data_IF_759606236789
#
_entry.id   IF_759606236789
#
_cell.length_a   1.000
_cell.length_b   1.000
_cell.length_c   1.000
_cell.angle_alpha   90.00
_cell.angle_beta   90.00
_cell.angle_gamma   90.00
#
_symmetry.space_group_name_H-M   'P 1'
#
loop_
_entity.id
_entity.type
_entity.pdbx_description
1 polymer ?
#
# COMPACT_ATOMS: atom_id res chain seq x y z
N UNK A 1 -5.06 -11.34 -0.21
CA UNK A 1 -4.85 -12.06 0.55
C UNK A 1 -6.70 -13.18 0.32
N UNK A 2 -6.16 -14.34 0.46
CA UNK A 2 -7.33 -14.70 -0.13
C UNK A 2 -7.47 -16.18 1.02
N UNK A 3 -8.32 -16.51 1.95
CA UNK A 3 -8.23 -18.18 2.55
C UNK A 3 -9.60 -18.98 2.13
N UNK A 4 -8.74 -20.21 1.15
CA UNK A 4 -9.87 -20.89 0.40
C UNK A 4 -10.10 -22.43 1.52
N UNK A 5 -10.95 -22.71 2.02
CA UNK A 5 -11.24 -24.13 2.10
C UNK A 5 -11.38 -25.35 0.56
N UNK A 6 -10.93 -26.47 0.89
CA UNK A 6 -10.70 -27.04 -0.49
C UNK A 6 -10.99 -28.15 0.75
N UNK A 7 -12.60 -28.94 -0.28
CA UNK A 7 -13.06 -30.04 0.01
C UNK A 7 -13.44 -31.01 -0.61
N UNK A 8 -13.48 -32.40 -0.59
CA UNK A 8 -13.26 -33.61 -1.81
C UNK A 8 -14.66 -33.99 -1.79
N UNK A 9 -15.52 -33.57 -2.89
CA UNK A 9 -16.89 -34.37 -3.30
C UNK A 9 -17.11 -35.85 -2.81
N UNK A 10 -18.30 -36.44 -3.07
CA UNK A 10 -18.96 -37.37 -2.57
C UNK A 10 -17.97 -38.49 -3.95
N UNK A 11 -17.38 -37.93 -4.79
CA UNK A 11 -16.97 -38.87 -5.89
C UNK A 11 -16.52 -39.97 -5.02
N UNK A 12 -16.32 -41.01 -6.49
CA UNK A 12 -15.90 -42.23 -6.11
C UNK A 12 -14.47 -43.02 -6.74
N UNK A 13 -13.59 -43.31 -6.44
CA UNK A 13 -12.27 -43.61 -7.03
C UNK A 13 -11.38 -42.58 -7.34
N UNK A 14 -11.03 -42.72 -8.89
CA UNK A 14 -10.24 -41.19 -9.16
C UNK A 14 -11.56 -40.18 -10.21
N UNK A 15 -12.71 -40.34 -9.43
CA UNK A 15 -14.01 -39.28 -9.70
C UNK A 15 -14.19 -38.14 -8.90
N UNK A 16 -13.33 -38.42 -8.10
CA UNK A 16 -13.22 -37.12 -6.86
C UNK A 16 -12.80 -36.03 -7.23
N UNK A 17 -13.75 -34.66 -7.36
CA UNK A 17 -13.32 -33.52 -7.23
C UNK A 17 -13.03 -32.54 -6.13
N UNK A 18 -12.16 -31.96 -6.48
CA UNK A 18 -11.84 -31.00 -5.19
C UNK A 18 -12.70 -29.36 -5.21
N UNK A 19 -13.56 -29.18 -4.14
CA UNK A 19 -14.43 -28.18 -4.43
C UNK A 19 -13.99 -27.04 -3.21
N UNK A 20 -13.40 -25.50 -4.30
CA UNK A 20 -12.94 -24.64 -3.54
C UNK A 20 -13.94 -23.82 -3.19
N UNK A 21 -13.68 -23.42 -1.44
CA UNK A 21 -15.11 -22.66 -1.15
C UNK A 21 -13.77 -21.34 -0.82
N UNK A 22 -13.82 -19.87 -1.25
CA UNK A 22 -13.95 -18.89 -0.85
C UNK A 22 -14.05 -18.61 0.64
N UNK A 23 -13.88 -18.56 2.11
CA UNK A 23 -14.21 -18.68 3.20
C UNK A 23 -13.83 -17.12 3.12
N UNK A 24 -12.25 -16.34 3.20
CA UNK A 24 -12.05 -14.96 3.12
C UNK A 24 -11.31 -14.19 2.19
N UNK A 25 -11.50 -13.29 2.04
CA UNK A 25 -10.64 -12.42 0.77
C UNK A 25 -10.58 -10.90 0.94
N UNK A 26 -8.95 -10.52 1.05
CA UNK A 26 -8.97 -8.97 1.35
C UNK A 26 -7.73 -8.39 0.53
N UNK A 27 -7.95 -7.00 0.25
CA UNK A 27 -6.58 -6.50 -0.41
C UNK A 27 -6.53 -5.47 0.38
N UNK A 28 -5.10 -5.15 0.62
CA UNK A 28 -4.59 -4.00 1.38
C UNK A 28 -4.35 -2.80 0.30
N UNK A 29 -4.08 -1.31 0.44
CA UNK A 29 -2.91 -0.50 -0.20
C UNK A 29 -1.78 -0.44 0.29
N UNK A 30 -1.20 -1.00 0.56
CA UNK A 30 0.27 -1.36 1.08
C UNK A 30 0.83 -2.12 -0.49
N UNK A 31 1.97 -0.92 -1.26
CA UNK A 31 2.69 -2.19 -2.34
C UNK A 31 4.06 -2.13 -2.08
N UNK A 32 4.56 -2.59 -3.06
CA UNK A 32 6.11 -2.61 -2.88
C UNK A 32 6.92 -1.61 -2.47
N UNK A 33 6.41 -0.11 -3.40
CA UNK A 33 6.97 0.73 -3.17
C UNK A 33 6.85 1.55 -1.59
N UNK A 34 5.84 1.40 -0.84
CA UNK A 34 5.78 1.91 -0.23
C UNK A 34 6.81 1.38 0.90
N UNK A 35 7.36 0.21 0.57
CA UNK A 35 8.29 -0.56 1.36
C UNK A 35 10.00 0.10 1.07
N UNK A 36 9.60 0.60 -0.03
CA UNK A 36 10.73 1.36 -0.99
C UNK A 36 10.72 2.60 -0.44
N UNK A 37 9.51 3.62 -0.04
CA UNK A 37 10.14 4.28 0.76
C UNK A 37 10.18 4.56 1.83
N UNK A 38 9.76 3.40 3.10
CA UNK A 38 10.03 3.03 4.35
C UNK A 38 11.76 3.24 4.21
N UNK A 39 12.43 2.36 3.19
CA UNK A 39 14.01 2.49 3.41
C UNK A 39 14.47 3.66 2.40
N UNK A 40 14.16 4.27 1.77
CA UNK A 40 14.50 5.41 1.34
C UNK A 40 14.51 6.62 2.99
N UNK A 41 13.52 6.61 3.40
CA UNK A 41 13.33 7.29 4.50
C UNK A 41 14.29 6.74 5.48
N UNK A 42 14.65 5.72 5.76
CA UNK A 42 15.21 5.34 6.76
C UNK A 42 16.68 5.51 6.56
N UNK A 43 17.17 5.33 5.27
CA UNK A 43 18.94 4.87 4.86
C UNK A 43 19.29 5.94 4.11
N UNK A 44 18.52 6.39 2.69
CA UNK A 44 19.18 7.10 1.71
C UNK A 44 18.78 8.68 2.06
N UNK A 45 17.63 9.20 2.91
CA UNK A 45 17.81 10.36 3.38
C UNK A 45 18.18 10.92 4.65
N UNK A 46 18.64 9.76 5.63
CA UNK A 46 19.15 10.38 6.43
C UNK A 46 21.09 10.51 6.02
N UNK A 47 21.45 9.33 5.40
CA UNK A 47 22.70 9.58 4.69
C UNK A 47 23.07 10.98 3.90
N UNK A 48 22.09 10.86 3.44
CA UNK A 48 22.55 12.09 2.69
C UNK A 48 22.31 13.76 3.30
N UNK A 49 21.34 13.47 4.79
CA UNK A 49 21.39 15.29 5.26
C UNK A 49 21.89 14.77 6.19
N UNK A 50 22.89 13.77 6.90
CA UNK A 50 24.39 13.54 7.87
C UNK A 50 25.28 14.34 6.98
N UNK A 51 25.93 13.87 5.46
CA UNK A 51 26.67 14.45 4.55
C UNK A 51 26.24 15.84 4.18
N UNK A 52 25.70 16.33 3.74
CA UNK A 52 25.26 18.08 3.81
C UNK A 52 25.18 18.85 5.07
N UNK A 53 25.09 18.19 5.95
CA UNK A 53 25.43 18.77 7.42
C UNK A 53 26.99 18.98 7.36
N UNK A 54 27.59 17.37 7.43
CA UNK A 54 28.90 17.37 7.55
C UNK A 54 29.63 18.50 6.69
N UNK A 55 29.32 18.80 5.65
CA UNK A 55 29.66 19.86 4.87
C UNK A 55 29.82 21.22 5.19
N UNK A 56 29.08 21.22 5.81
CA UNK A 56 28.76 22.76 6.55
C UNK A 56 27.45 23.37 6.57
N UNK A 57 26.71 22.89 6.30
CA UNK A 57 25.12 23.24 5.79
C UNK A 57 24.75 23.35 7.51
N UNK A 58 23.90 24.44 7.86
CA UNK A 58 23.52 25.06 8.85
C UNK A 58 22.29 24.05 9.69
N UNK A 59 21.33 24.62 8.68
CA UNK A 59 20.01 24.07 8.45
C UNK A 59 20.12 22.95 7.31
N UNK A 60 20.12 21.63 7.84
CA UNK A 60 20.60 20.60 6.94
C UNK A 60 19.20 20.12 6.84
N UNK A 61 18.41 19.71 7.52
CA UNK A 61 16.96 19.37 7.97
C UNK A 61 15.90 20.35 7.04
N UNK A 62 16.21 21.92 7.50
CA UNK A 62 14.85 22.69 6.50
C UNK A 62 15.43 22.54 4.93
N UNK A 63 16.56 22.34 4.60
CA UNK A 63 17.65 22.42 2.89
C UNK A 63 16.62 20.90 2.62
N UNK A 64 16.48 20.17 3.55
CA UNK A 64 15.86 18.41 3.12
C UNK A 64 14.38 18.83 2.78
N UNK A 65 13.63 19.56 3.60
CA UNK A 65 12.50 19.86 3.61
C UNK A 65 12.20 20.64 2.32
N UNK A 66 13.13 22.10 2.18
CA UNK A 66 13.03 22.81 0.68
C UNK A 66 13.12 22.03 -0.57
N UNK A 67 13.85 20.57 -0.56
CA UNK A 67 14.30 20.06 -1.78
C UNK A 67 13.42 18.80 -2.40
N UNK A 68 12.85 18.09 -0.89
CA UNK A 68 12.35 16.03 -0.88
C UNK A 68 11.14 16.53 0.04
N UNK A 69 10.76 17.81 0.34
CA UNK A 69 9.51 17.61 1.65
C UNK A 69 8.12 18.03 0.63
N UNK A 70 6.89 17.85 0.72
CA UNK A 70 5.96 18.51 -0.11
C UNK A 70 5.60 20.16 0.04
N UNK A 71 5.27 20.78 -1.48
CA UNK A 71 5.14 21.75 -1.47
C UNK A 71 3.88 22.10 -2.38
N UNK A 72 3.37 23.49 -1.70
CA UNK A 72 2.43 23.83 -2.45
C UNK A 72 2.13 24.52 -4.10
N UNK A 73 1.12 24.62 -3.98
CA UNK A 73 0.41 24.19 -5.96
C UNK A 73 0.53 25.22 -6.57
N UNK A 74 2.38 25.95 -6.72
CA UNK A 74 3.22 26.74 -7.23
C UNK A 74 4.40 26.18 -6.96
N UNK A 75 4.79 24.88 -6.85
CA UNK A 75 5.92 23.62 -6.90
C UNK A 75 6.63 24.22 -7.86
N UNK A 76 8.15 25.20 -8.48
CA UNK A 76 8.38 25.41 -9.77
C UNK A 76 9.66 24.37 -9.83
N UNK A 77 9.63 23.41 -8.65
CA UNK A 77 10.65 22.19 -8.41
C UNK A 77 10.18 20.74 -8.45
N UNK A 78 8.89 20.35 -8.98
CA UNK A 78 8.57 19.48 -8.69
C UNK A 78 8.99 18.32 -9.80
N UNK A 79 9.19 18.88 -11.00
CA UNK A 79 9.91 18.29 -12.01
C UNK A 79 11.20 17.68 -11.84
N UNK A 80 12.16 18.69 -11.14
CA UNK A 80 13.44 17.94 -10.55
C UNK A 80 13.30 17.48 -9.34
N UNK A 81 12.30 17.99 -8.60
CA UNK A 81 12.27 16.90 -7.17
C UNK A 81 11.70 15.11 -7.51
N UNK A 82 10.76 15.26 -8.65
CA UNK A 82 10.40 14.00 -9.32
C UNK A 82 11.22 13.08 -10.06
N UNK A 83 12.53 13.33 -10.62
CA UNK A 83 13.40 13.51 -11.21
C UNK A 83 14.09 13.04 -10.48
N UNK A 84 14.36 13.64 -9.63
CA UNK A 84 15.86 13.28 -8.52
C UNK A 84 14.94 11.93 -7.77
N UNK A 85 13.79 11.94 -7.01
CA UNK A 85 13.55 10.44 -6.89
C UNK A 85 13.34 9.53 -7.79
N UNK A 86 13.03 9.48 -8.83
CA UNK A 86 13.42 8.56 -9.92
C UNK A 86 14.53 8.22 -10.11
N UNK A 87 15.61 8.61 -10.33
CA UNK A 87 17.00 8.56 -10.51
C UNK A 87 18.16 8.47 -9.59
N UNK A 88 18.06 8.73 -8.72
CA UNK A 88 18.13 8.99 -7.41
C UNK A 88 18.06 8.03 -6.48
N UNK A 89 16.78 8.42 -5.42
CA UNK A 89 16.66 7.78 -4.37
C UNK A 89 16.02 6.13 -4.41
N UNK A 90 15.25 5.91 -5.85
CA UNK A 90 14.41 4.98 -5.88
C UNK A 90 15.31 3.98 -6.30
N UNK A 91 16.27 4.08 -7.33
CA UNK A 91 17.70 3.38 -7.64
C UNK A 91 18.79 2.83 -6.17
N UNK A 92 18.65 3.77 -4.82
CA UNK A 92 19.58 3.85 -4.03
C UNK A 92 18.31 2.83 -3.24
N UNK A 93 17.35 2.69 -3.40
CA UNK A 93 16.03 2.01 -2.11
C UNK A 93 16.54 0.53 -2.67
N UNK A 94 16.08 0.60 -4.00
CA UNK A 94 16.55 -0.96 -4.73
C UNK A 94 17.87 -1.59 -4.20
N UNK A 95 19.28 -0.64 -4.45
CA UNK A 95 20.29 -1.07 -4.06
C UNK A 95 20.22 -1.59 -2.29
N UNK A 96 19.57 -0.59 -1.94
CA UNK A 96 19.26 -1.60 -0.27
C UNK A 96 18.38 -2.90 -0.36
N UNK A 97 17.16 -2.60 -0.42
CA UNK A 97 16.50 -3.97 -0.76
C UNK A 97 17.14 -5.21 -1.31
N UNK A 98 17.78 -5.35 -2.33
CA UNK A 98 18.28 -6.30 -3.18
C UNK A 98 19.62 -6.73 -2.46
N UNK A 99 20.19 -6.02 -1.87
CA UNK A 99 21.18 -6.12 -0.56
C UNK A 99 20.61 -7.08 0.19
N UNK A 100 19.37 -6.50 1.27
CA UNK A 100 18.66 -6.82 1.38
C UNK A 100 17.95 -8.34 1.97
N UNK A 101 17.40 -8.21 0.93
CA UNK A 101 17.14 -9.65 -0.12
C UNK A 101 18.06 -10.72 -0.13
N UNK A 102 19.30 -10.62 -0.50
CA UNK A 102 20.67 -11.22 -0.66
C UNK A 102 21.30 -11.86 0.91
N UNK A 103 20.81 -10.83 1.50
CA UNK A 103 21.76 -11.32 2.89
C UNK A 103 21.93 -12.42 3.70
N UNK A 104 22.17 -13.01 4.35
CA UNK A 104 22.24 -13.94 5.10
C UNK A 104 21.38 -14.12 6.16
N UNK A 105 19.89 -14.29 6.42
CA UNK A 105 19.80 -14.13 7.91
C UNK A 105 20.50 -14.66 8.94
N UNK A 106 21.52 -15.55 9.02
CA UNK A 106 22.54 -16.40 10.21
C UNK A 106 23.49 -14.92 10.13
N UNK A 107 23.74 -14.34 9.48
CA UNK A 107 24.93 -13.06 9.06
C UNK A 107 23.99 -11.85 10.09
N UNK A 108 24.54 -11.99 11.38
CA UNK A 108 23.73 -10.34 11.93
C UNK A 108 24.05 -9.08 11.69
N UNK A 109 25.49 -9.08 11.31
CA UNK A 109 26.06 -7.81 10.90
C UNK A 109 26.55 -7.59 9.51
N UNK A 110 25.42 -8.08 8.72
CA UNK A 110 25.24 -7.56 7.11
C UNK A 110 25.07 -5.98 7.38
N UNK A 111 25.92 -5.42 6.55
CA UNK A 111 26.11 -3.81 6.38
C UNK A 111 26.79 -3.76 5.10
N UNK A 112 25.48 -3.02 4.10
CA UNK A 112 25.47 -2.15 2.88
C UNK A 112 26.61 -0.97 3.15
N UNK A 113 27.74 -0.96 2.81
CA UNK A 113 28.77 0.48 2.26
C UNK A 113 29.32 0.97 1.05
N UNK A 114 28.70 1.80 0.92
CA UNK A 114 29.20 2.11 -0.47
C UNK A 114 28.41 3.61 -0.59
N UNK A 115 29.49 4.34 -1.80
CA UNK A 115 28.94 5.81 -1.57
C UNK A 115 27.65 6.26 -2.81
N UNK A 116 27.09 7.03 -2.87
CA UNK A 116 25.93 7.16 -3.93
C UNK A 116 26.70 6.89 -5.40
N UNK A 117 27.38 7.19 -5.76
CA UNK A 117 28.07 6.70 -7.11
C UNK A 117 28.29 5.25 -7.25
N UNK A 118 28.55 4.59 -6.39
CA UNK A 118 28.84 3.57 -6.31
C UNK A 118 27.44 2.43 -6.97
N UNK A 119 26.58 2.76 -6.07
CA UNK A 119 25.22 2.12 -6.22
C UNK A 119 24.53 2.07 -6.99
N UNK A 120 24.87 3.20 -7.78
CA UNK A 120 24.21 3.50 -9.21
C UNK A 120 24.48 2.97 -10.43
N UNK A 121 23.39 2.16 -11.18
CA UNK A 121 23.58 1.43 -12.35
C UNK A 121 24.11 2.63 -13.71
N UNK A 122 23.52 3.98 -13.61
CA UNK A 122 23.01 4.74 -14.19
C UNK A 122 23.47 5.87 -13.58
N UNK A 123 24.40 7.00 -14.01
CA UNK A 123 24.36 8.47 -13.31
C UNK A 123 23.04 8.93 -13.48
N UNK A 124 22.73 9.97 -12.84
CA UNK A 124 21.60 10.56 -12.76
C UNK A 124 21.85 12.34 -13.74
N UNK A 125 21.20 12.66 -14.18
CA UNK A 125 21.20 13.05 -15.20
C UNK A 125 21.84 14.85 -14.68
N UNK A 126 22.72 15.51 -15.21
CA UNK A 126 23.05 16.76 -15.05
C UNK A 126 22.32 17.96 -14.13
N UNK A 127 20.92 17.79 -14.74
CA UNK A 127 20.03 18.55 -13.74
C UNK A 127 19.61 18.24 -12.60
N UNK A 128 19.35 16.60 -12.09
CA UNK A 128 19.23 16.04 -10.94
C UNK A 128 20.34 16.80 -10.04
N UNK A 129 21.57 16.21 -10.64
CA UNK A 129 23.07 16.62 -9.99
C UNK A 129 22.77 18.14 -9.47
N UNK A 130 23.08 19.39 -10.02
CA UNK A 130 23.21 20.75 -10.23
C UNK A 130 21.90 20.79 -9.45
N UNK A 131 20.58 19.97 -9.23
CA UNK A 131 19.70 20.67 -8.59
C UNK A 131 19.98 20.59 -6.91
N UNK A 132 20.31 19.19 -7.05
CA UNK A 132 20.85 19.26 -5.38
C UNK A 132 22.07 20.06 -5.36
N UNK A 133 23.32 19.76 -6.11
CA UNK A 133 24.72 20.48 -5.62
C UNK A 133 24.62 21.47 -5.20
N UNK A 134 23.87 22.46 -6.62
CA UNK A 134 23.64 24.14 -6.39
C UNK A 134 22.92 24.70 -4.98
N UNK A 135 21.95 24.19 -4.48
CA UNK A 135 20.95 24.00 -3.17
C UNK A 135 21.88 23.69 -2.35
N UNK A 136 22.69 22.36 -2.18
CA UNK A 136 23.61 22.62 -0.87
C UNK A 136 24.90 23.74 -1.28
N UNK A 137 25.33 23.97 -2.67
CA UNK A 137 26.25 24.84 -1.86
C UNK A 137 26.31 26.63 -1.81
N UNK A 138 24.60 27.11 -2.09
CA UNK A 138 24.56 28.13 -1.33
C UNK A 138 24.51 28.63 -0.46
N UNK A 139 24.04 27.17 0.37
CA UNK A 139 23.86 27.42 2.04
C UNK A 139 25.41 26.94 2.99
N UNK A 140 26.32 26.76 2.11
CA UNK A 140 27.56 26.27 2.29
C UNK A 140 28.81 27.59 2.51
N UNK A 141 29.71 27.96 3.35
CA UNK A 141 30.57 28.69 3.27
C UNK A 141 31.19 28.95 2.20
N UNK A 142 31.74 30.09 2.23
CA UNK A 142 32.14 30.84 1.10
C UNK A 142 33.83 30.23 0.25
N UNK A 143 34.46 29.38 1.55
CA UNK A 143 35.58 28.45 1.22
C UNK A 143 35.34 27.25 1.86
N UNK A 144 34.19 27.01 1.70
CA UNK A 144 33.74 25.60 1.84
C UNK A 144 34.05 24.41 0.78
N UNK A 145 34.56 23.11 0.87
CA UNK A 145 35.49 22.91 -0.78
C UNK A 145 33.46 22.55 -1.51
N UNK A 146 33.48 21.99 -2.49
CA UNK A 146 32.41 21.47 -3.32
C UNK A 146 31.33 20.75 -2.82
N UNK A 147 30.54 20.46 -2.85
CA UNK A 147 29.60 19.61 -2.54
C UNK A 147 29.36 18.47 -3.91
N UNK A 148 29.94 17.16 -3.43
CA UNK A 148 29.71 16.03 -4.53
C UNK A 148 29.09 14.77 -4.05
N UNK A 149 27.57 15.12 -5.12
CA UNK A 149 26.12 14.00 -4.74
C UNK A 149 26.87 12.61 -4.97
N UNK A 150 27.74 12.37 -5.46
CA UNK A 150 27.94 10.94 -5.78
C UNK A 150 29.02 10.50 -4.69
N UNK A 151 29.73 11.43 -3.80
CA UNK A 151 30.68 10.71 -2.76
C UNK A 151 29.38 10.88 -1.24
N UNK A 152 28.37 11.13 -1.69
CA UNK A 152 27.82 11.17 -0.27
C UNK A 152 27.77 9.15 -0.27
N UNK A 153 28.38 8.77 1.48
CA UNK A 153 28.59 7.25 1.82
C UNK A 153 27.29 7.10 2.33
N UNK A 154 26.67 6.22 2.12
CA UNK A 154 25.67 5.36 2.57
C UNK A 154 25.68 4.14 2.91
N UNK A 155 25.59 4.23 4.40
CA UNK A 155 25.96 2.70 5.57
C UNK A 155 24.40 2.15 6.14
N UNK A 156 24.09 1.06 5.10
CA UNK A 156 22.79 0.56 5.73
C UNK A 156 22.72 -0.89 6.59
N UNK A 157 22.58 -0.67 7.81
CA UNK A 157 22.72 -2.09 8.51
C UNK A 157 21.19 -2.95 8.11
N UNK A 158 21.28 -4.22 8.38
CA UNK A 158 20.68 -5.17 7.87
C UNK A 158 19.75 -5.21 8.92
N UNK A 159 20.69 -5.78 10.27
CA UNK A 159 19.38 -6.00 11.29
C UNK A 159 18.80 -4.69 12.36
N UNK A 160 19.26 -3.47 12.21
CA UNK A 160 18.59 -2.48 12.09
C UNK A 160 17.31 -2.04 11.33
N UNK A 161 17.02 -2.62 9.77
CA UNK A 161 15.94 -2.61 8.87
C UNK A 161 14.79 -3.65 9.60
N UNK A 162 15.51 -4.94 9.69
CA UNK A 162 14.98 -6.14 10.77
C UNK A 162 14.19 -5.50 11.74
N UNK A 163 14.73 -4.99 12.68
CA UNK A 163 14.27 -4.52 14.24
C UNK A 163 13.53 -3.19 13.63
N UNK A 164 13.86 -2.63 13.15
CA UNK A 164 12.75 -1.23 12.56
C UNK A 164 11.19 -1.98 12.09
N UNK A 165 11.20 -3.24 11.38
CA UNK A 165 10.31 -3.91 10.60
C UNK A 165 9.25 -5.03 11.65
N UNK A 166 9.93 -5.80 12.68
CA UNK A 166 9.87 -6.41 13.47
C UNK A 166 8.71 -5.32 14.89
N UNK A 167 9.46 -3.91 15.20
CA UNK A 167 9.13 -2.77 15.93
C UNK A 167 7.65 -2.40 15.69
N UNK A 168 6.99 -2.35 13.87
CA UNK A 168 6.14 -1.65 13.79
C UNK A 168 6.28 -0.81 12.90
N UNK A 169 7.38 -0.43 12.85
CA UNK A 169 7.57 1.01 11.55
C UNK A 169 7.76 0.70 10.32
N UNK A 170 7.73 -0.30 9.61
CA UNK A 170 7.44 -0.35 8.41
C UNK A 170 5.86 -0.18 8.02
N UNK A 171 5.48 0.31 6.78
CA UNK A 171 3.79 0.52 6.55
C UNK A 171 3.31 -0.75 6.48
N UNK A 172 4.32 -1.53 5.92
CA UNK A 172 3.48 -2.94 5.77
C UNK A 172 2.93 -3.89 7.24
N UNK A 173 4.04 -3.76 8.25
CA UNK A 173 3.83 -4.78 9.46
C UNK A 173 2.97 -4.93 9.97
N UNK A 174 1.48 -3.41 10.23
CA UNK A 174 0.48 -3.38 10.92
C UNK A 174 -0.87 -3.98 10.07
N UNK A 175 -0.70 -4.33 8.39
CA UNK A 175 -1.44 -4.79 7.62
C UNK A 175 -0.99 -6.44 8.01
N UNK A 176 -0.03 -6.71 7.60
CA UNK A 176 0.32 -8.24 8.00
C UNK A 176 -0.21 -8.74 9.27
N UNK A 177 0.05 -7.84 10.56
CA UNK A 177 -0.31 -8.50 11.81
C UNK A 177 -1.83 -8.45 11.94
N UNK A 178 -2.59 -7.53 11.13
CA UNK A 178 -4.11 -8.27 11.03
C UNK A 178 -4.41 -9.28 9.93
N UNK A 179 -3.58 -9.38 8.96
CA UNK A 179 -3.73 -10.59 8.14
C UNK A 179 -3.42 -12.19 8.68
N UNK A 180 -2.62 -11.90 10.05
CA UNK A 180 -2.48 -13.23 10.52
C UNK A 180 -2.80 -13.39 11.54
N UNK A 181 -3.55 -12.17 12.40
CA UNK A 181 -4.93 -12.57 13.08
C UNK A 181 -6.15 -13.45 12.08
N UNK A 182 -6.15 -12.92 11.15
CA UNK A 182 -7.13 -13.82 10.69
C UNK A 182 -7.02 -14.81 10.18
N UNK A 183 -5.89 -15.49 9.40
CA UNK A 183 -5.55 -16.59 9.07
C UNK A 183 -5.58 -17.36 10.39
N UNK A 184 -5.01 -16.75 11.86
CA UNK A 184 -5.27 -17.80 12.62
C UNK A 184 -6.93 -17.98 13.37
N UNK A 185 -7.63 -16.78 12.89
CA UNK A 185 -8.99 -17.34 13.32
C UNK A 185 -9.55 -18.37 12.28
N UNK A 186 -9.35 -18.25 11.31
CA UNK A 186 -9.54 -19.41 10.38
C UNK A 186 -9.06 -20.42 10.36
N UNK A 187 -8.30 -20.45 11.34
CA UNK A 187 -7.47 -22.24 11.82
C UNK A 187 -6.80 -22.72 10.71
N UNK A 188 -6.42 -21.83 9.79
CA UNK A 188 -5.64 -22.26 7.85
C UNK A 188 -4.50 -23.35 8.40
N UNK A 189 -4.35 -24.19 7.67
CA UNK A 189 -3.59 -25.55 7.69
C UNK A 189 -2.00 -24.89 7.03
N UNK A 190 -2.57 -24.54 6.01
CA UNK A 190 -0.87 -23.88 5.45
C UNK A 190 -1.25 -22.34 4.95
N UNK A 191 0.15 -21.62 4.66
CA UNK A 191 0.35 -20.62 4.68
C UNK A 191 0.83 -20.50 3.08
N UNK A 192 0.12 -20.18 1.91
CA UNK A 192 1.00 -19.84 1.15
C UNK A 192 1.55 -18.00 0.54
N UNK A 193 2.93 -17.70 0.77
CA UNK A 193 3.31 -16.63 0.50
C UNK A 193 4.01 -16.76 -0.65
N UNK A 194 3.51 -15.40 -1.51
CA UNK A 194 3.61 -15.00 -2.88
C UNK A 194 4.08 -13.47 -2.94
N UNK A 195 4.72 -12.85 -4.03
CA UNK A 195 4.82 -11.82 -4.70
C UNK A 195 5.85 -11.32 -4.02
N UNK A 196 6.56 -10.43 -4.28
CA UNK A 196 8.26 -9.76 -4.07
C UNK A 196 8.52 -9.40 -2.69
N UNK A 197 7.36 -8.65 -1.97
CA UNK A 197 7.32 -8.25 -0.55
C UNK A 197 7.97 -9.79 0.57
N UNK A 198 7.44 -10.69 0.09
CA UNK A 198 7.73 -12.01 0.57
C UNK A 198 9.08 -12.40 0.27
N UNK A 199 9.86 -12.30 -0.41
CA UNK A 199 11.14 -12.32 -0.38
C UNK A 199 12.05 -11.89 0.50
N UNK A 200 11.48 -10.54 1.25
CA UNK A 200 12.61 -9.98 1.83
C UNK A 200 12.42 -11.01 3.49
N UNK A 201 13.98 -11.20 4.06
CA UNK A 201 13.74 -11.86 5.20
C UNK A 201 13.66 -11.10 6.00
N UNK A 202 13.49 -9.60 6.31
CA UNK A 202 12.34 -9.08 7.36
C UNK A 202 11.06 -9.83 7.49
N UNK A 203 10.48 -9.91 6.46
CA UNK A 203 9.06 -10.10 5.56
C UNK A 203 9.05 -11.49 6.59
N UNK A 204 9.81 -12.31 5.97
CA UNK A 204 10.16 -13.58 6.66
C UNK A 204 9.85 -14.01 8.00
N UNK A 205 10.82 -13.31 8.52
CA UNK A 205 11.00 -13.23 10.03
C UNK A 205 10.15 -12.70 10.62
N UNK A 206 9.27 -11.87 10.11
CA UNK A 206 8.11 -11.32 10.61
C UNK A 206 6.99 -12.00 10.75
N UNK A 207 6.76 -12.74 10.07
CA UNK A 207 5.80 -14.04 9.66
C UNK A 207 5.84 -15.64 10.29
N UNK A 208 7.50 -15.44 10.53
CA UNK A 208 7.86 -16.80 11.62
C UNK A 208 7.78 -16.26 12.82
N UNK A 209 7.78 -14.93 13.29
CA UNK A 209 7.28 -14.27 14.55
C UNK A 209 5.74 -14.24 14.91
N UNK A 210 5.30 -14.19 14.26
CA UNK A 210 3.85 -13.58 14.47
C UNK A 210 3.22 -15.19 14.58
N UNK A 211 3.52 -16.62 13.92
CA UNK A 211 3.32 -17.76 13.58
C UNK A 211 1.52 -17.87 13.28
N UNK A 212 1.06 -17.17 12.30
CA UNK A 212 -0.22 -17.34 12.41
C UNK A 212 -0.91 -18.99 11.36
N UNK A 213 0.02 -19.92 11.18
CA UNK A 213 0.54 -20.95 11.47
C UNK A 213 1.49 -21.56 12.17
N UNK A 214 1.97 -23.06 12.26
CA UNK A 214 3.12 -23.44 12.28
C UNK A 214 4.11 -23.24 11.37
N UNK A 215 5.66 -22.60 11.16
CA UNK A 215 6.69 -22.41 10.54
C UNK A 215 6.76 -23.76 9.12
N UNK A 216 6.25 -24.47 9.81
CA UNK A 216 6.59 -25.81 8.96
C UNK A 216 5.36 -26.17 7.93
N UNK A 217 4.73 -25.37 8.15
CA UNK A 217 3.37 -25.05 7.50
C UNK A 217 3.41 -23.97 6.59
N UNK A 218 4.38 -22.87 6.81
CA UNK A 218 4.40 -21.61 6.05
C UNK A 218 5.29 -22.14 4.71
N UNK A 219 4.76 -21.80 3.44
CA UNK A 219 5.54 -22.38 1.85
C UNK A 219 5.61 -21.28 1.37
N UNK A 220 6.77 -20.80 1.25
CA UNK A 220 7.38 -19.35 0.36
C UNK A 220 7.50 -20.07 -1.25
N UNK A 221 6.45 -19.45 -2.23
CA UNK A 221 6.65 -19.43 -3.15
C UNK A 221 8.06 -19.08 -4.17
N UNK A 222 8.75 -18.25 -3.30
CA UNK A 222 9.52 -17.51 -4.13
C UNK A 222 10.93 -18.91 -3.64
N UNK A 223 11.65 -19.34 -4.70
CA UNK A 223 12.85 -20.33 -5.01
C UNK A 223 11.82 -21.44 -5.02
N UNK A 224 10.41 -21.74 -4.64
CA UNK A 224 9.48 -22.72 -4.36
C UNK A 224 10.20 -24.13 -5.90
N UNK A 225 10.18 -25.20 -5.29
CA UNK A 225 10.73 -26.21 -6.23
C UNK A 225 9.53 -27.19 -7.59
N UNK A 226 9.46 -26.26 -8.33
CA UNK A 226 8.93 -26.86 -9.47
C UNK A 226 9.28 -27.53 -10.47
N UNK A 227 9.05 -28.70 -11.23
CA UNK A 227 9.37 -29.34 -12.33
C UNK A 227 8.91 -28.36 -13.50
N UNK A 228 9.24 -29.57 -14.87
CA UNK A 228 9.20 -29.11 -16.05
C UNK A 228 7.67 -27.94 -16.18
N UNK A 229 6.62 -28.66 -15.53
CA UNK A 229 5.32 -28.41 -15.79
C UNK A 229 4.90 -26.82 -15.36
N UNK A 230 6.01 -26.22 -14.68
CA UNK A 230 5.73 -24.78 -14.73
C UNK A 230 6.00 -23.89 -15.44
N UNK A 231 5.48 -22.91 -16.74
CA UNK A 231 6.03 -22.08 -17.76
C UNK A 231 7.12 -20.94 -17.16
N UNK A 232 7.05 -21.09 -15.65
CA UNK A 232 8.28 -19.62 -15.64
C UNK A 232 9.11 -20.25 -14.91
N UNK A 233 9.34 -21.74 -14.83
CA UNK A 233 10.02 -21.96 -14.16
C UNK A 233 12.00 -21.54 -14.46
N UNK A 234 13.12 -21.02 -13.55
CA UNK A 234 13.88 -21.07 -13.80
C UNK A 234 14.77 -22.14 -13.12
N UNK A 235 15.46 -22.87 -13.55
CA UNK A 235 16.22 -24.19 -12.85
C UNK A 235 15.56 -25.07 -12.08
N UNK A 236 14.23 -25.12 -12.71
CA UNK A 236 13.29 -26.41 -11.99
C UNK A 236 12.81 -24.93 -10.12
N UNK A 237 12.97 -23.71 -10.84
CA UNK A 237 12.38 -23.29 -9.34
C UNK A 237 11.29 -21.90 -9.79
N UNK A 238 9.88 -21.51 -8.84
CA UNK A 238 9.69 -20.69 -9.16
C UNK A 238 10.53 -19.27 -8.85
N UNK A 239 11.04 -18.81 -10.11
CA UNK A 239 12.32 -17.50 -9.93
C UNK A 239 11.39 -16.18 -9.73
N UNK A 240 10.30 -16.22 -10.42
CA UNK A 240 9.44 -14.50 -9.69
C UNK A 240 8.02 -15.41 -9.45
N UNK A 241 8.19 -15.10 -8.11
CA UNK A 241 6.59 -15.35 -7.03
C UNK A 241 5.67 -14.96 -7.04
N UNK A 242 5.49 -13.18 -8.15
CA UNK A 242 4.55 -13.04 -9.25
C UNK A 242 4.05 -13.61 -9.95
N UNK A 243 4.55 -14.90 -10.81
CA UNK A 243 4.17 -15.34 -11.84
C UNK A 243 3.20 -15.72 -10.98
N UNK A 244 2.89 -16.62 -9.87
CA UNK A 244 1.98 -17.46 -9.43
C UNK A 244 0.97 -17.15 -9.42
N UNK A 245 0.38 -15.62 -9.66
CA UNK A 245 -1.13 -15.32 -9.57
C UNK A 245 -1.02 -15.87 -11.20
N UNK A 246 -0.68 -15.28 -12.15
CA UNK A 246 -1.10 -15.43 -13.87
C UNK A 246 -1.14 -16.96 -13.94
N UNK A 247 -0.09 -18.18 -13.41
CA UNK A 247 -0.65 -19.49 -13.51
C UNK A 247 -1.05 -19.94 -12.45
N UNK A 248 -2.03 -19.55 -11.26
CA UNK A 248 -2.74 -19.48 -11.20
C UNK A 248 -4.42 -19.58 -11.86
N UNK A 249 -4.81 -18.22 -12.65
CA UNK A 249 -5.33 -17.66 -13.78
C UNK A 249 -5.82 -18.55 -14.65
N UNK A 250 -4.17 -19.31 -15.21
CA UNK A 250 -4.34 -19.83 -16.44
C UNK A 250 -5.25 -21.50 -16.30
N UNK A 251 -4.59 -21.86 -14.79
CA UNK A 251 -4.83 -23.07 -14.30
C UNK A 251 -6.63 -23.21 -14.04
N UNK A 252 -7.22 -22.00 -13.52
CA UNK A 252 -8.53 -21.98 -13.81
C UNK A 252 -9.27 -21.82 -15.02
N UNK A 253 -8.37 -20.87 -15.25
CA UNK A 253 -8.81 -21.01 -16.78
C UNK A 253 -9.35 -22.01 -17.77
N UNK A 254 -7.94 -23.29 -17.85
CA UNK A 254 -8.17 -24.58 -18.20
C UNK A 254 -8.86 -25.80 -17.68
N UNK A 255 -9.64 -25.40 -16.26
CA UNK A 255 -9.95 -26.01 -15.56
C UNK A 255 -11.59 -26.22 -16.03
N UNK A 256 -11.95 -24.44 -16.15
CA UNK A 256 -13.10 -24.28 -16.80
C UNK A 256 -13.76 -24.92 -17.59
N UNK A 257 -12.95 -25.09 -18.67
CA UNK A 257 -13.12 -25.67 -20.27
C UNK A 257 -12.32 -27.30 -19.63
N UNK A 258 -12.10 -27.96 -18.74
CA UNK A 258 -11.84 -29.10 -18.64
C UNK A 258 -10.82 -29.58 -19.54
N UNK A 259 -9.74 -28.64 -19.82
CA UNK A 259 -8.54 -29.09 -20.19
C UNK A 259 -7.34 -29.04 -19.56
N UNK A 260 -7.49 -29.53 -18.34
CA UNK A 260 -6.26 -30.29 -17.89
C UNK A 260 -6.88 -31.80 -16.99
N UNK A 261 -5.86 -32.84 -17.89
CA UNK A 261 -6.06 -33.86 -17.26
C UNK A 261 -5.99 -34.68 -16.18
N UNK A 262 -6.60 -35.13 -15.24
CA UNK A 262 -6.80 -35.78 -13.91
C UNK A 262 -6.29 -34.41 -13.10
N UNK A 263 -7.02 -33.11 -13.41
CA UNK A 263 -7.09 -32.59 -12.19
C UNK A 263 -8.92 -32.01 -12.36
N UNK A 264 -9.13 -32.57 -11.51
CA UNK A 264 -10.89 -32.65 -11.06
C UNK A 264 -11.18 -31.43 -9.85
N UNK A 265 -11.54 -30.35 -10.59
CA UNK A 265 -10.96 -28.77 -9.29
C UNK A 265 -12.72 -28.64 -10.32
N UNK A 266 -13.31 -27.95 -9.00
CA UNK A 266 -14.61 -26.97 -9.30
C UNK A 266 -14.20 -25.65 -8.83
N UNK A 267 -13.45 -24.89 -10.46
CA UNK A 267 -13.26 -23.71 -10.73
C UNK A 267 -14.23 -22.91 -10.40
N UNK A 268 -15.39 -23.15 -11.18
CA UNK A 268 -16.87 -22.34 -10.59
C UNK A 268 -17.08 -21.78 -9.68
N UNK A 269 -16.82 -22.40 -8.74
CA UNK A 269 -17.07 -22.45 -7.13
C UNK A 269 -16.02 -21.25 -6.80
N UNK A 270 -15.15 -20.80 -7.27
CA UNK A 270 -14.37 -19.53 -6.91
C UNK A 270 -15.03 -18.35 -7.74
N UNK A 271 -15.56 -17.81 -6.60
CA UNK A 271 -16.63 -16.20 -6.75
C UNK A 271 -15.66 -15.55 -6.05
N UNK A 272 -15.81 -13.82 -6.64
CA UNK A 272 -15.27 -13.10 -5.89
C UNK A 272 -16.54 -12.35 -5.01
N UNK A 273 -16.89 -12.21 -3.85
CA UNK A 273 -17.53 -10.84 -3.36
C UNK A 273 -17.24 -9.78 -2.73
N UNK A 274 -18.21 -8.64 -2.97
CA UNK A 274 -17.57 -7.72 -2.28
C UNK A 274 -16.75 -7.45 -0.55
N UNK A 275 -16.30 -6.91 -0.46
CA UNK A 275 -15.72 -6.54 0.73
C UNK A 275 -16.08 -5.96 1.98
N UNK A 276 -16.63 -4.87 1.29
CA UNK A 276 -17.54 -3.35 1.56
C UNK A 276 -18.67 -3.72 2.75
N UNK A 277 -18.01 -4.12 4.15
CA UNK A 277 -19.09 -4.28 5.30
C UNK A 277 -19.51 -3.28 5.82
N UNK A 278 -18.51 -2.23 6.42
CA UNK A 278 -18.97 -1.12 7.41
C UNK A 278 -18.37 0.04 6.42
N UNK A 279 -19.16 1.04 6.15
CA UNK A 279 -18.60 2.47 5.47
C UNK A 279 -19.21 3.46 5.93
N UNK A 280 -17.52 4.68 5.73
CA UNK A 280 -17.78 5.98 7.00
C UNK A 280 -16.82 6.22 7.04
N UNK A 281 -16.73 7.61 7.60
CA UNK A 281 -15.41 8.63 7.44
C UNK A 281 -14.60 8.45 7.52
N UNK A 282 -12.98 8.37 6.74
CA UNK A 282 -11.80 7.97 7.34
C UNK A 282 -11.06 9.14 7.66
N UNK A 283 -10.18 8.69 8.48
CA UNK A 283 -9.58 10.06 9.52
C UNK A 283 -8.48 10.45 8.42
N UNK A 284 -7.44 11.22 9.26
CA UNK A 284 -6.20 11.55 8.36
C UNK A 284 -5.25 10.71 8.08
N UNK A 285 -5.19 9.36 8.69
CA UNK A 285 -4.11 8.46 8.79
C UNK A 285 -4.60 7.08 7.91
N UNK A 286 -5.99 7.55 7.20
CA UNK A 286 -6.93 6.22 5.98
C UNK A 286 -7.50 5.54 7.17
N UNK A 287 -8.09 5.65 8.89
CA UNK A 287 -8.55 4.84 9.76
C UNK A 287 -9.73 5.18 9.97
N UNK A 288 -11.12 3.91 9.90
CA UNK A 288 -12.21 4.13 9.68
C UNK A 288 -12.44 3.39 11.38
N UNK A 289 -12.22 4.72 12.48
CA UNK A 289 -12.70 4.52 13.41
C UNK A 289 -14.18 4.13 13.97
N UNK A 290 -14.07 4.02 14.81
CA UNK A 290 -15.81 2.86 15.56
C UNK A 290 -16.93 4.29 15.10
N UNK A 291 -16.67 5.50 15.88
CA UNK A 291 -17.58 6.65 16.08
C UNK A 291 -17.88 7.43 14.49
N UNK A 292 -17.30 6.85 13.54
CA UNK A 292 -16.99 7.34 12.07
C UNK A 292 -17.83 6.35 11.28
N UNK A 293 -18.38 5.25 11.59
CA UNK A 293 -18.84 4.19 10.95
C UNK A 293 -20.30 4.42 10.56
N UNK A 294 -20.72 4.32 9.99
CA UNK A 294 -22.35 5.58 9.16
C UNK A 294 -23.27 3.82 8.89
N UNK A 295 -22.81 3.10 8.17
CA UNK A 295 -23.71 2.01 7.49
C UNK A 295 -22.44 0.90 7.78
N UNK A 296 -23.75 0.04 8.46
CA UNK A 296 -22.75 -1.08 8.66
C UNK A 296 -23.56 -2.82 8.05
N UNK A 297 -22.72 -3.48 8.31
CA UNK A 297 -23.36 -4.93 7.49
C UNK A 297 -24.07 -4.90 6.10
N UNK A 298 -23.15 -4.00 5.26
CA UNK A 298 -23.60 -3.62 4.11
C UNK A 298 -23.13 -5.28 3.02
N UNK A 299 -24.46 -5.72 2.52
CA UNK A 299 -24.04 -6.47 1.66
C UNK A 299 -24.95 -6.45 0.58
N UNK A 300 -23.70 -6.37 -0.41
CA UNK A 300 -23.25 -5.68 -1.76
C UNK A 300 -23.95 -7.12 -2.85
N UNK A 301 -23.79 -8.48 -2.34
CA UNK A 301 -23.93 -9.83 -2.84
C UNK A 301 -25.25 -10.29 -2.79
N UNK A 302 -26.51 -9.62 -1.72
CA UNK A 302 -27.64 -10.23 -1.64
C UNK A 302 -28.54 -9.63 -2.69
N UNK A 303 -29.42 -10.22 -3.66
CA UNK A 303 -30.33 -9.12 -4.69
C UNK A 303 -31.61 -8.66 -3.05
N UNK A 304 -31.54 -9.21 -1.89
CA UNK A 304 -32.91 -8.41 -1.17
C UNK A 304 -31.82 -7.17 -0.33
N UNK A 305 -30.76 -7.28 -0.80
CA UNK A 305 -30.37 -6.34 0.63
C UNK A 305 -30.44 -4.43 -0.33
N UNK A 306 -30.18 -3.25 0.52
CA UNK A 306 -30.47 -2.24 0.44
C UNK A 306 -30.01 -1.42 1.54
N UNK A 307 -28.95 -0.05 0.78
CA UNK A 307 -28.59 0.49 2.02
C UNK A 307 -29.49 1.62 2.72
N UNK A 308 -29.81 1.67 3.76
CA UNK A 308 -30.95 2.23 4.71
C UNK A 308 -30.75 3.59 4.85
N UNK A 309 -31.41 4.26 3.81
CA UNK A 309 -32.02 5.40 3.47
C UNK A 309 -32.48 6.71 4.59
N UNK A 310 -32.42 6.28 5.89
CA UNK A 310 -32.87 6.74 7.08
C UNK A 310 -31.19 7.44 7.89
N UNK A 311 -30.50 6.88 7.45
CA UNK A 311 -29.23 6.80 7.57
C UNK A 311 -28.75 7.96 7.37
N UNK A 312 -28.19 8.88 8.06
CA UNK A 312 -27.65 10.39 7.43
C UNK A 312 -26.25 10.69 8.18
N UNK A 313 -25.38 11.48 7.48
CA UNK A 313 -24.01 11.81 8.50
C UNK A 313 -23.64 13.36 8.26
N UNK A 314 -23.14 13.78 9.44
CA UNK A 314 -22.63 15.19 9.23
C UNK A 314 -21.28 15.19 9.01
N UNK A 315 -21.40 16.42 8.03
CA UNK A 315 -19.79 16.75 7.53
C UNK A 315 -19.68 18.31 7.54
N UNK A 316 -18.08 18.68 7.90
CA UNK A 316 -18.07 20.12 8.17
C UNK A 316 -17.23 20.40 7.38
N UNK A 317 -16.70 19.97 6.12
CA UNK A 317 -16.08 20.14 5.09
C UNK A 317 -15.89 18.97 4.35
N UNK A 318 -14.82 19.03 3.11
CA UNK A 318 -14.90 17.46 2.27
C UNK A 318 -14.73 16.85 2.83
N UNK A 319 -14.50 15.58 2.67
CA UNK A 319 -14.72 14.36 3.07
C UNK A 319 -14.11 12.67 2.71
N UNK A 320 -13.56 12.45 3.08
CA UNK A 320 -13.04 11.08 2.76
C UNK A 320 -14.17 9.40 3.09
N UNK A 321 -14.51 9.05 2.14
CA UNK A 321 -15.29 7.64 2.90
C UNK A 321 -14.89 6.74 2.54
N UNK A 322 -13.98 5.58 3.44
CA UNK A 322 -13.90 4.79 2.82
C UNK A 322 -14.51 3.29 3.75
N UNK A 323 -14.12 2.05 3.67
CA UNK A 323 -14.73 0.74 4.28
C UNK A 323 -13.66 -0.07 4.61
N UNK A 324 -14.24 -0.55 5.47
CA UNK A 324 -13.25 -1.86 5.94
C UNK A 324 -14.09 -3.14 6.35
N UNK A 325 -13.63 -4.37 5.92
CA UNK A 325 -14.23 -5.57 6.11
C UNK A 325 -14.76 -6.21 7.48
N UNK A 326 -13.85 -5.68 8.28
CA UNK A 326 -14.14 -6.57 9.26
C UNK A 326 -14.67 -5.52 10.52
N UNK A 327 -15.50 -5.57 11.83
CA UNK A 327 -15.88 -4.74 13.13
C UNK A 327 -14.78 -4.27 14.07
N UNK A 328 -13.67 -4.04 13.24
CA UNK A 328 -12.84 -3.54 14.37
C UNK A 328 -11.94 -2.49 13.80
N UNK A 329 -11.67 -1.51 14.47
CA UNK A 329 -11.28 0.48 14.31
C UNK A 329 -9.65 -0.22 14.19
N UNK A 330 -9.31 -1.33 14.34
CA UNK A 330 -7.61 -1.92 14.13
C UNK A 330 -7.41 -2.66 12.68
N UNK A 331 -8.63 -3.05 11.79
CA UNK A 331 -8.75 -3.27 10.85
C UNK A 331 -8.19 -2.15 9.63
N UNK A 332 -7.54 -2.33 8.59
CA UNK A 332 -7.04 -1.26 7.71
C UNK A 332 -8.09 -1.01 7.01
N UNK A 333 -8.69 0.60 7.14
CA UNK A 333 -9.52 0.66 5.61
C UNK A 333 -8.80 0.92 4.80
N UNK A 334 -10.32 1.03 3.79
CA UNK A 334 -9.50 1.46 2.33
C UNK A 334 -10.36 2.63 2.03
N UNK A 335 -10.13 3.84 1.43
CA UNK A 335 -10.22 4.62 1.14
C UNK A 335 -11.14 4.54 -0.32
N UNK A 336 -12.64 4.72 -0.67
CA UNK A 336 -13.30 4.16 -1.33
C UNK A 336 -14.15 5.61 -2.15
N UNK A 337 -14.80 6.88 -1.59
CA UNK A 337 -15.09 7.90 -2.17
C UNK A 337 -14.28 9.52 -1.73
N UNK A 338 -14.97 10.05 -2.01
CA UNK A 338 -14.36 11.64 -2.01
C UNK A 338 -15.39 12.42 -2.16
N UNK A 339 -16.24 12.64 -0.97
CA UNK A 339 -17.36 14.01 -1.05
C UNK A 339 -16.67 15.51 -0.95
N UNK A 340 -16.67 15.97 -1.65
CA UNK A 340 -16.19 17.55 -2.01
C UNK A 340 -17.18 18.39 -2.16
N UNK A 341 -17.49 19.59 -1.55
CA UNK A 341 -18.58 20.50 -1.36
C UNK A 341 -17.66 21.53 -3.04
N UNK A 342 -18.38 21.75 -3.86
CA UNK A 342 -17.85 22.28 -4.98
C UNK A 342 -19.03 23.94 -5.08
N UNK A 343 -19.36 23.63 -3.93
CA UNK A 343 -19.91 25.40 -4.04
C UNK A 343 -19.57 26.39 -3.38
N UNK A 344 -18.90 27.29 -3.55
CA UNK A 344 -18.33 28.31 -2.36
C UNK A 344 -19.27 29.22 -1.98
N UNK A 345 -20.68 29.45 -1.90
CA UNK A 345 -21.74 29.83 -1.12
C UNK A 345 -22.19 29.10 0.02
N UNK A 346 -22.19 27.53 -0.21
CA UNK A 346 -22.43 26.02 0.67
C UNK A 346 -21.19 26.35 1.63
N UNK A 347 -20.10 26.41 0.96
CA UNK A 347 -18.33 26.13 1.47
C UNK A 347 -18.43 27.29 2.77
N UNK A 348 -19.26 28.41 2.41
CA UNK A 348 -19.36 29.64 3.41
C UNK A 348 -19.96 29.22 4.11
N UNK A 349 -21.24 28.90 4.05
CA UNK A 349 -22.40 28.58 4.84
C UNK A 349 -21.76 27.23 5.93
N UNK A 350 -21.16 26.33 5.97
CA UNK A 350 -20.82 25.07 6.64
C UNK A 350 -19.35 26.12 7.54
N UNK A 351 -18.71 26.83 6.96
CA UNK A 351 -17.34 27.26 7.48
C UNK A 351 -17.85 28.08 9.15
N UNK A 352 -18.78 28.83 8.50
CA UNK A 352 -19.69 29.48 9.78
C UNK A 352 -20.46 28.59 10.95
N UNK A 353 -21.01 28.09 10.63
CA UNK A 353 -21.41 27.21 11.90
C UNK A 353 -22.48 26.07 11.18
N UNK A 354 -22.80 26.37 10.06
CA UNK A 354 -23.71 25.08 9.20
C UNK A 354 -22.71 23.44 9.05
N UNK A 355 -23.95 22.63 9.60
CA UNK A 355 -23.32 21.07 9.81
C UNK A 355 -23.84 20.76 8.10
N UNK A 356 -23.62 19.97 7.21
CA UNK A 356 -23.86 19.75 6.56
C UNK A 356 -24.06 18.21 6.41
N UNK A 357 -25.65 17.36 6.49
CA UNK A 357 -25.68 16.33 6.47
C UNK A 357 -26.35 15.36 4.91
N UNK A 358 -25.63 14.26 5.22
CA UNK A 358 -25.85 13.43 3.34
C UNK A 358 -26.45 12.41 3.56
N UNK A 359 -27.31 11.80 3.03
CA UNK A 359 -27.68 10.59 2.94
C UNK A 359 -27.08 9.72 1.49
N UNK A 360 -26.69 8.15 1.83
CA UNK A 360 -26.71 7.71 0.42
C UNK A 360 -27.71 6.62 0.09
N UNK A 361 -27.15 6.51 -1.05
CA UNK A 361 -28.37 5.36 -2.29
C UNK A 361 -27.30 4.22 -2.49
N UNK A 362 -27.64 3.05 -2.71
CA UNK A 362 -27.12 1.98 -3.19
C UNK A 362 -27.98 1.72 -4.84
N UNK A 363 -26.93 1.97 -5.87
CA UNK A 363 -27.71 1.39 -7.51
C UNK A 363 -26.85 0.02 -7.57
N UNK A 364 -27.99 -0.87 -7.80
CA UNK A 364 -28.02 -2.10 -8.19
C UNK A 364 -27.29 -2.57 -9.70
N UNK A 365 -27.18 -1.66 -10.55
CA UNK A 365 -26.87 -1.70 -11.68
C UNK A 365 -24.87 -1.36 -11.66
N UNK A 366 -24.31 -1.09 -11.15
CA UNK A 366 -23.12 -0.35 -10.73
C UNK A 366 -22.58 -0.67 -9.63
N UNK A 367 -22.50 -1.32 -8.77
CA UNK A 367 -22.80 -2.18 -7.45
C UNK A 367 -21.95 -0.96 -6.92
N UNK A 368 -22.27 0.55 -6.97
CA UNK A 368 -22.15 1.80 -6.31
C UNK A 368 -23.06 2.17 -5.40
N UNK A 369 -22.21 3.08 -4.61
CA UNK A 369 -23.18 4.31 -3.49
C UNK A 369 -23.09 5.81 -4.43
N UNK A 370 -24.45 6.39 -4.12
CA UNK A 370 -24.68 7.65 -4.42
C UNK A 370 -25.00 8.82 -3.68
N UNK A 371 -25.27 9.86 -3.69
CA UNK A 371 -26.12 10.58 -2.73
C UNK A 371 -27.58 10.66 -3.03
N UNK A 372 -28.29 10.54 -1.99
CA UNK A 372 -29.56 10.34 -2.41
C UNK A 372 -30.03 11.67 -1.77
N UNK A 373 -29.49 12.39 -0.82
CA UNK A 373 -30.09 14.06 0.11
C UNK A 373 -28.94 14.25 0.62
N UNK A 374 -29.26 15.48 0.54
CA UNK A 374 -28.32 16.60 1.27
C UNK A 374 -28.94 17.96 2.02
N UNK A 375 -28.68 18.15 3.33
CA UNK A 375 -29.61 19.57 3.73
C UNK A 375 -28.71 19.72 4.94
N UNK A 376 -28.41 21.15 4.81
CA UNK A 376 -28.06 21.82 6.12
C UNK A 376 -28.82 21.61 7.76
N UNK A 377 -28.36 21.93 8.30
CA UNK A 377 -28.78 21.42 9.94
C UNK A 377 -29.68 22.74 10.74
N UNK A 378 -30.10 23.59 9.68
CA UNK A 378 -31.44 24.42 9.56
C UNK A 378 -32.55 24.00 9.12
N UNK A 379 -32.29 22.79 8.05
CA UNK A 379 -33.29 22.04 7.05
C UNK A 379 -33.53 22.84 6.02
N UNK A 380 -32.42 23.68 5.42
CA UNK A 380 -32.15 24.10 4.14
C UNK A 380 -31.65 23.19 3.45
N UNK A 381 -32.59 22.49 2.41
CA UNK A 381 -32.23 21.24 1.21
C UNK A 381 -30.99 22.29 0.83
N UNK A 382 -30.06 21.16 0.10
CA UNK A 382 -28.66 21.29 -0.48
C UNK A 382 -29.14 20.50 -1.94
N UNK A 383 -29.15 21.34 -2.81
CA UNK A 383 -29.10 20.85 -4.45
C UNK A 383 -27.84 19.52 -4.67
N UNK A 384 -28.08 18.26 -4.89
CA UNK A 384 -26.92 17.90 -5.03
C UNK A 384 -25.81 18.43 -5.76
N UNK A 385 -26.27 18.96 -7.56
CA UNK A 385 -24.70 19.43 -8.29
C UNK A 385 -23.83 20.42 -7.54
N UNK A 386 -24.38 21.04 -6.23
CA UNK A 386 -23.43 21.56 -5.15
C UNK A 386 -21.88 20.71 -4.71
N UNK A 387 -22.75 19.56 -4.56
CA UNK A 387 -21.87 18.28 -3.81
C UNK A 387 -20.97 17.41 -5.48
N UNK A 388 -20.10 16.53 -5.26
CA UNK A 388 -19.34 15.55 -5.89
C UNK A 388 -18.95 14.72 -4.99
N UNK A 389 -19.54 13.62 -5.51
CA UNK A 389 -19.47 12.10 -4.79
C UNK A 389 -18.51 11.18 -6.09
N UNK A 390 -17.28 11.07 -5.41
CA UNK A 390 -16.63 9.96 -6.83
C UNK A 390 -15.83 9.42 -6.14
N UNK A 391 -15.80 8.13 -7.10
CA UNK A 391 -14.51 7.17 -6.62
C UNK A 391 -13.25 7.57 -6.31
N UNK A 392 -12.99 7.20 -5.29
CA UNK A 392 -11.20 8.20 -4.89
C UNK A 392 -10.58 6.40 -5.39
N UNK A 393 -9.86 6.80 -6.38
CA UNK A 393 -9.13 6.17 -7.55
C UNK A 393 -7.48 6.38 -7.38
N UNK A 394 -7.34 7.83 -6.44
CA UNK A 394 -5.91 8.27 -6.43
C UNK A 394 -5.53 8.07 -5.42
N UNK A 395 -3.77 7.92 -4.34
CA UNK A 395 -3.78 7.92 -3.21
C UNK A 395 -3.25 9.17 -2.40
N UNK A 396 -3.49 9.34 -1.26
CA UNK A 396 -3.37 10.66 -0.72
C UNK A 396 -4.11 11.73 -0.88
N UNK A 397 -5.31 11.41 -1.33
CA UNK A 397 -6.45 12.31 -1.67
C UNK A 397 -7.17 13.51 -0.52
N UNK A 398 -7.23 12.81 1.12
CA UNK A 398 -7.32 13.42 1.76
C UNK A 398 -6.45 14.31 2.67
N UNK A 399 -5.26 13.89 2.28
CA UNK A 399 -4.23 14.34 3.30
C UNK A 399 -3.42 15.65 2.69
N UNK A 400 -4.27 15.74 2.07
CA UNK A 400 -3.66 17.26 0.86
C UNK A 400 -2.47 17.03 0.13
N UNK A 401 -1.97 15.48 0.20
CA UNK A 401 -1.15 15.23 -0.68
C UNK A 401 -1.70 15.00 -2.17
N UNK A 402 -1.19 16.07 -3.05
CA UNK A 402 -2.32 16.24 -4.34
C UNK A 402 -1.57 14.52 -5.48
N UNK A 403 -0.43 14.31 -4.84
CA UNK A 403 -0.08 13.05 -5.39
C UNK A 403 0.80 12.29 -5.05
N UNK A 404 1.28 10.61 -5.12
CA UNK A 404 1.83 9.91 -4.62
C UNK A 404 3.21 10.34 -4.75
N UNK A 405 3.98 9.27 -3.68
CA UNK A 405 5.69 9.88 -3.40
C UNK A 405 6.03 9.98 -4.83
N UNK A 406 5.61 9.12 -5.50
CA UNK A 406 6.65 8.77 -7.35
C UNK A 406 6.14 9.46 -7.89
N UNK A 407 4.72 10.31 -8.05
CA UNK A 407 4.95 11.12 -8.75
C UNK A 407 5.38 12.76 -8.14
N UNK A 408 5.06 13.22 -6.73
CA UNK A 408 5.79 14.38 -6.68
C UNK A 408 6.98 14.63 -6.33
N UNK A 409 7.77 12.97 -6.21
CA UNK A 409 9.17 12.81 -5.23
C UNK A 409 9.14 13.47 -3.99
N UNK A 410 8.02 13.71 -3.35
CA UNK A 410 8.36 14.42 -2.14
C UNK A 410 8.31 12.76 -1.26
N UNK A 411 9.31 12.76 -0.70
CA UNK A 411 10.09 11.58 -0.10
C UNK A 411 9.97 11.73 1.05
N UNK A 412 10.64 13.17 2.08
CA UNK A 412 11.06 13.89 3.19
C UNK A 412 9.74 14.24 3.90
N UNK A 413 9.11 13.09 5.09
CA UNK A 413 8.08 13.82 5.58
C UNK A 413 8.96 14.42 7.33
N UNK A 414 8.59 15.33 7.80
CA UNK A 414 8.41 16.14 8.68
C UNK A 414 8.75 15.67 10.03
#
# INVERSE_FOLDING_TARGET
MAITQYQLDDGVGSNVKIAPRLLFREGFKVAGDDILLDVIQRCVLPALQAHIHKAGVADAPGLMTTLFGESGRMDTRATLRQQTALQLFIPLGHAVLSFWEESDPEEPNAVLEATFGELLTQQPTRNVINYVQQSVQHELPADAPQFDLMSVPLQAEIAALQDALLAGQFTLTAPLQALCEVINHYCCDVLLVTGRPGCLPGVQALLRHLQPVPVNRIVWLDNYQTHEWYPFSQQGRIGNPKSTAAVGAMLCSLAMDLRLPSFNFKAADIQAYSTVRYLGMLDGNDRLLEDNVWYRDIDLDSPQASLDTRVHFPLRGNACLGFRQLDNARWPATPLYTLAINSPQLAKSIAGDGVLNVCLKQTREAESFHLAEAWLSDGSKVPLDQLSFKLNTLAGSYSGATHYWIDSGSVYQK
#
